data_IF_369981701769
#
_entry.id   IF_369981701769
#
_cell.length_a   1.000
_cell.length_b   1.000
_cell.length_c   1.000
_cell.angle_alpha   90.00
_cell.angle_beta   90.00
_cell.angle_gamma   90.00
#
_symmetry.space_group_name_H-M   'P 1'
#
loop_
_entity.id
_entity.type
_entity.pdbx_description
1 polymer ?
#
# COMPACT_ATOMS: atom_id res chain seq x y z
N UNK A 1 3.09 -4.87 1.73
CA UNK A 1 2.75 -3.34 1.55
C UNK A 1 4.22 -2.26 2.66
N UNK A 2 4.69 -1.19 2.16
CA UNK A 2 5.63 -0.48 2.71
C UNK A 2 5.58 0.04 4.34
N UNK A 3 4.23 0.27 4.72
CA UNK A 3 3.63 0.13 6.08
C UNK A 3 4.16 -0.83 7.04
N UNK A 4 4.13 -2.28 6.46
CA UNK A 4 4.39 -3.31 6.80
C UNK A 4 5.63 -4.01 7.36
N UNK A 5 6.57 -2.82 6.71
CA UNK A 5 7.85 -3.27 6.82
C UNK A 5 8.39 -3.03 8.25
N UNK A 6 8.01 -1.76 8.90
CA UNK A 6 8.27 -1.33 10.20
C UNK A 6 8.07 -2.75 11.20
N UNK A 7 6.72 -3.46 10.99
CA UNK A 7 6.01 -4.58 12.04
C UNK A 7 7.22 -5.74 11.94
N UNK A 8 7.79 -5.57 10.30
CA UNK A 8 8.24 -7.17 10.22
C UNK A 8 10.04 -7.05 10.66
N UNK A 9 10.05 -5.40 10.53
CA UNK A 9 11.47 -5.35 11.74
C UNK A 9 11.42 -5.45 12.77
N UNK A 10 10.58 -5.46 13.34
CA UNK A 10 10.19 -5.58 14.75
C UNK A 10 10.04 -6.93 14.96
N UNK A 11 9.38 -7.80 14.40
CA UNK A 11 9.23 -9.11 14.29
C UNK A 11 10.06 -10.10 14.13
N UNK A 12 11.29 -9.53 13.27
CA UNK A 12 12.68 -10.32 12.39
C UNK A 12 13.14 -11.03 13.39
N UNK A 13 13.51 -12.50 13.37
CA UNK A 13 14.36 -12.84 14.00
C UNK A 13 15.75 -13.00 13.75
N UNK A 14 16.76 -13.15 14.32
CA UNK A 14 18.19 -12.70 14.01
C UNK A 14 18.62 -13.52 12.43
N UNK A 15 18.25 -12.59 11.68
CA UNK A 15 18.36 -13.06 10.03
C UNK A 15 18.89 -11.39 9.37
N UNK A 16 19.20 -11.25 8.45
CA UNK A 16 19.17 -9.55 7.28
C UNK A 16 17.96 -9.77 6.52
N UNK A 17 17.03 -8.83 7.08
CA UNK A 17 16.18 -8.21 5.79
C UNK A 17 16.88 -7.36 4.82
N UNK A 18 16.02 -7.98 3.67
CA UNK A 18 16.15 -6.97 3.03
C UNK A 18 14.97 -6.60 2.07
N UNK A 19 14.80 -5.68 1.16
CA UNK A 19 14.20 -5.51 0.14
C UNK A 19 14.00 -5.91 -1.30
N UNK A 20 13.57 -5.93 -2.10
CA UNK A 20 13.65 -5.79 -3.61
C UNK A 20 12.46 -5.50 -4.42
N UNK A 21 12.81 -5.25 -5.85
CA UNK A 21 11.71 -4.35 -6.41
C UNK A 21 10.97 -5.15 -6.65
N UNK A 22 9.79 -5.41 -6.81
CA UNK A 22 9.15 -6.47 -7.19
C UNK A 22 9.04 -7.06 -8.25
N UNK A 23 9.20 -8.22 -8.48
CA UNK A 23 9.17 -8.88 -9.91
C UNK A 23 8.05 -9.11 -10.94
N UNK A 24 8.39 -8.83 -11.89
CA UNK A 24 7.44 -8.73 -13.33
C UNK A 24 7.74 -10.31 -13.94
N UNK A 25 6.56 -10.68 -14.81
CA UNK A 25 6.26 -12.47 -15.43
C UNK A 25 7.80 -12.22 -16.12
N UNK A 26 8.50 -13.52 -16.34
CA UNK A 26 9.20 -14.07 -17.16
C UNK A 26 8.93 -13.94 -18.55
N UNK A 27 9.80 -13.49 -19.62
CA UNK A 27 9.18 -13.31 -20.76
C UNK A 27 8.54 -11.79 -21.11
N UNK A 28 7.91 -11.25 -20.06
CA UNK A 28 6.64 -9.68 -20.04
C UNK A 28 7.94 -8.36 -20.05
N UNK A 29 8.01 -7.89 -20.09
CA UNK A 29 8.59 -6.47 -19.98
C UNK A 29 10.11 -6.49 -19.49
N UNK A 30 10.91 -7.25 -19.89
CA UNK A 30 12.15 -7.90 -19.08
C UNK A 30 12.03 -8.37 -17.97
N UNK A 31 10.98 -8.91 -17.34
CA UNK A 31 10.44 -9.54 -16.17
C UNK A 31 10.68 -7.84 -14.76
N UNK A 32 10.39 -7.01 -15.74
CA UNK A 32 9.19 -5.80 -14.66
C UNK A 32 8.34 -5.86 -15.09
N UNK A 33 7.95 -5.76 -14.08
CA UNK A 33 6.14 -4.83 -14.01
C UNK A 33 5.76 -3.61 -14.82
N UNK A 34 4.64 -4.25 -15.78
CA UNK A 34 4.21 -3.13 -16.15
C UNK A 34 3.69 -1.62 -15.83
N UNK A 35 3.02 -2.45 -14.42
CA UNK A 35 2.58 -1.08 -13.56
C UNK A 35 2.07 -2.05 -12.18
N UNK A 36 2.02 -1.26 -10.87
CA UNK A 36 1.95 -1.94 -9.48
C UNK A 36 0.34 -0.56 -8.96
N UNK A 37 -0.09 -1.58 -8.84
CA UNK A 37 -1.48 -0.81 -8.10
C UNK A 37 -0.90 -0.16 -6.71
N UNK A 38 -1.64 1.38 -6.97
CA UNK A 38 -0.76 2.08 -5.32
C UNK A 38 -2.06 1.84 -4.60
N UNK A 39 -2.12 1.48 -3.64
CA UNK A 39 -2.87 1.61 -2.87
C UNK A 39 -2.33 2.49 -1.63
N UNK A 40 -3.12 3.29 -0.28
CA UNK A 40 -2.72 3.87 0.65
C UNK A 40 -3.55 4.41 1.47
N UNK A 41 -3.42 5.65 2.40
CA UNK A 41 -4.50 6.33 3.03
C UNK A 41 -4.49 7.68 2.53
N UNK A 42 -5.89 8.55 2.11
CA UNK A 42 -6.13 9.52 2.50
C UNK A 42 -6.27 9.96 3.77
N UNK A 43 -6.28 11.36 3.66
CA UNK A 43 -6.46 12.27 4.55
C UNK A 43 -7.69 12.89 4.27
N UNK A 44 -9.11 13.14 4.87
CA UNK A 44 -10.27 13.89 4.60
C UNK A 44 -10.36 14.94 5.48
N UNK A 45 -10.67 16.25 4.76
CA UNK A 45 -11.88 17.26 6.06
C UNK A 45 -12.96 16.90 5.62
N UNK A 46 -13.50 16.31 7.08
CA UNK A 46 -15.24 16.25 7.17
C UNK A 46 -15.46 17.65 8.22
N UNK A 47 -16.40 18.22 8.04
CA UNK A 47 -17.11 19.54 8.75
C UNK A 47 -18.06 19.00 9.30
N UNK A 48 -17.93 18.66 10.49
CA UNK A 48 -18.81 18.75 11.81
C UNK A 48 -19.62 19.75 12.40
N UNK A 49 -18.94 20.78 12.03
CA UNK A 49 -18.87 22.18 12.71
C UNK A 49 -18.92 23.36 12.08
N UNK A 50 -20.04 24.20 12.84
CA UNK A 50 -20.25 25.40 11.38
C UNK A 50 -19.37 26.65 12.23
N UNK A 51 -18.40 26.37 12.31
CA UNK A 51 -17.59 27.38 13.11
C UNK A 51 -16.18 27.04 12.14
N UNK A 52 -16.32 28.30 11.41
CA UNK A 52 -15.09 28.59 10.39
C UNK A 52 -13.27 28.41 10.89
N UNK A 53 -13.50 29.04 12.16
CA UNK A 53 -12.09 28.53 12.68
C UNK A 53 -11.94 27.36 12.83
N UNK A 54 -12.72 26.43 12.99
CA UNK A 54 -12.39 25.02 13.37
C UNK A 54 -11.82 24.58 12.29
N UNK A 55 -12.58 24.74 10.75
CA UNK A 55 -12.89 24.36 9.80
C UNK A 55 -11.00 24.75 9.18
N UNK A 56 -10.82 26.35 9.38
CA UNK A 56 -9.36 26.62 8.87
C UNK A 56 -8.63 26.25 9.37
N UNK A 57 -8.43 25.71 11.15
CA UNK A 57 -7.61 24.78 12.08
C UNK A 57 -7.13 23.71 11.19
N UNK A 58 -7.98 22.59 11.31
CA UNK A 58 -8.06 21.24 9.95
C UNK A 58 -7.59 21.35 9.06
N UNK A 59 -8.15 22.41 8.12
CA UNK A 59 -7.60 22.58 6.51
C UNK A 59 -5.51 22.98 6.91
N UNK A 60 -5.53 23.54 8.31
CA UNK A 60 -3.91 23.75 8.07
C UNK A 60 -3.10 23.00 8.63
N UNK A 61 -3.67 21.90 9.41
CA UNK A 61 -3.01 20.57 9.68
C UNK A 61 -3.26 19.45 8.83
N UNK A 62 -4.06 19.69 8.01
CA UNK A 62 -4.35 18.66 6.79
C UNK A 62 -3.46 19.07 5.50
N UNK A 63 -2.86 20.15 5.29
CA UNK A 63 -1.88 20.81 4.55
C UNK A 63 -0.52 20.87 5.10
N UNK A 64 -0.24 20.86 5.99
CA UNK A 64 0.93 20.70 7.01
C UNK A 64 1.61 18.70 6.88
N UNK A 65 0.52 18.10 6.90
CA UNK A 65 0.98 16.47 7.39
C UNK A 65 0.74 16.01 5.40
N UNK A 66 0.54 16.97 4.86
CA UNK A 66 0.34 16.49 3.19
C UNK A 66 1.23 17.04 2.33
N UNK A 67 2.23 17.50 2.79
CA UNK A 67 3.69 18.57 2.46
C UNK A 67 4.71 19.14 3.04
N UNK A 68 5.41 19.19 2.32
CA UNK A 68 6.94 19.13 3.11
C UNK A 68 7.41 18.45 4.04
N UNK A 69 7.95 19.32 5.39
CA UNK A 69 8.39 18.33 6.72
C UNK A 69 7.27 17.66 7.20
N UNK A 70 6.03 18.16 7.12
CA UNK A 70 5.02 17.13 7.77
C UNK A 70 4.59 16.14 6.77
N UNK A 71 4.30 16.10 5.87
CA UNK A 71 4.47 15.21 5.26
C UNK A 71 6.01 13.88 5.05
N UNK A 72 6.93 14.17 5.47
CA UNK A 72 8.36 13.28 5.58
C UNK A 72 8.46 13.08 7.27
N UNK A 73 7.64 13.89 7.92
CA UNK A 73 7.66 13.22 9.28
C UNK A 73 6.68 12.33 9.34
N UNK A 74 5.54 11.81 8.67
CA UNK A 74 3.66 11.40 8.40
C UNK A 74 5.17 9.91 7.65
N UNK A 75 5.78 9.95 6.57
CA UNK A 75 6.55 8.59 5.73
C UNK A 75 7.37 8.31 7.07
N UNK A 76 8.33 9.44 7.81
CA UNK A 76 9.14 8.37 8.13
C UNK A 76 8.36 7.65 9.39
N UNK A 77 7.88 7.65 10.28
CA UNK A 77 6.70 7.23 11.38
C UNK A 77 6.13 5.85 10.91
N UNK A 78 5.47 6.35 9.36
CA UNK A 78 4.45 5.15 9.25
C UNK A 78 5.20 4.33 8.09
N UNK A 79 5.96 4.67 7.48
CA UNK A 79 6.92 3.80 6.33
C UNK A 79 6.05 3.89 4.88
N UNK A 80 5.04 4.84 4.81
CA UNK A 80 4.11 5.17 3.65
C UNK A 80 5.80 6.27 2.76
N UNK A 81 4.84 6.17 1.73
CA UNK A 81 5.60 6.72 0.58
C UNK A 81 5.04 8.25 0.53
N UNK A 82 5.99 9.73 0.43
CA UNK A 82 5.16 10.58 0.69
C UNK A 82 5.02 11.11 -0.60
N UNK A 83 3.54 11.71 -0.66
CA UNK A 83 2.99 11.81 -1.77
C UNK A 83 3.59 13.17 -2.81
N UNK A 84 4.65 14.12 -2.43
CA UNK A 84 5.31 14.66 -3.17
C UNK A 84 6.89 15.11 -3.19
N UNK A 85 7.45 15.43 -4.07
CA UNK A 85 8.41 15.50 -4.02
C UNK A 85 9.82 16.02 -3.28
N UNK A 86 8.78 17.40 -2.54
CA UNK A 86 9.74 17.97 -1.66
C UNK A 86 9.85 17.18 -0.11
N UNK A 87 8.87 16.62 -0.14
CA UNK A 87 8.87 15.57 1.48
C UNK A 87 9.68 14.63 0.76
N UNK A 88 10.18 13.49 -0.53
CA UNK A 88 11.06 13.11 -0.51
C UNK A 88 12.45 13.23 -0.46
N UNK A 89 12.55 14.86 -1.54
CA UNK A 89 14.06 15.25 -0.92
C UNK A 89 14.53 15.78 0.48
N UNK A 90 13.54 15.70 1.40
CA UNK A 90 13.93 16.14 2.92
C UNK A 90 14.48 14.53 3.49
N UNK A 91 14.16 13.39 2.77
CA UNK A 91 14.10 12.00 3.43
C UNK A 91 15.31 11.42 2.93
N UNK A 92 16.50 12.24 2.06
CA UNK A 92 17.88 11.81 1.93
C UNK A 92 18.58 11.21 2.95
N UNK A 93 18.59 11.79 4.12
CA UNK A 93 19.99 10.98 5.26
C UNK A 93 18.56 9.76 5.34
N UNK A 94 17.08 10.04 5.74
CA UNK A 94 16.69 9.01 6.30
C UNK A 94 16.57 7.55 5.30
N UNK A 95 16.56 7.49 3.79
CA UNK A 95 16.91 6.61 2.67
C UNK A 95 18.12 5.67 3.54
N UNK A 96 19.48 6.59 3.46
CA UNK A 96 20.24 6.27 3.47
C UNK A 96 20.76 5.12 4.68
N UNK A 97 19.81 5.65 5.96
CA UNK A 97 19.92 4.64 7.60
C UNK A 97 19.15 3.67 7.62
N UNK A 98 18.28 3.67 6.28
CA UNK A 98 17.05 2.98 6.23
C UNK A 98 16.90 2.59 4.67
N UNK A 99 17.95 1.75 3.75
CA UNK A 99 17.81 1.43 2.39
C UNK A 99 16.15 0.42 2.08
N UNK A 100 16.25 -0.34 2.99
CA UNK A 100 14.88 -1.12 2.43
C UNK A 100 14.09 0.04 2.38
N UNK A 101 13.71 1.20 2.88
CA UNK A 101 12.63 1.60 2.40
C UNK A 101 12.96 2.64 1.49
N UNK A 102 14.01 2.55 0.36
CA UNK A 102 13.93 3.41 -0.80
C UNK A 102 13.60 2.69 -1.80
N UNK A 103 13.53 0.80 -1.90
CA UNK A 103 12.90 0.41 -2.95
C UNK A 103 11.56 0.54 -3.39
N UNK A 104 10.69 1.23 -2.51
CA UNK A 104 9.25 1.40 -2.75
C UNK A 104 9.69 3.41 -3.46
N UNK A 105 9.98 3.37 -3.08
CA UNK A 105 10.24 5.06 -4.07
C UNK A 105 10.68 5.42 -5.54
N UNK A 106 11.88 3.57 -5.37
CA UNK A 106 12.52 3.35 -6.82
C UNK A 106 11.40 3.07 -8.08
N UNK A 107 10.30 2.38 -7.17
CA UNK A 107 9.08 1.68 -7.82
C UNK A 107 7.92 3.31 -8.25
N UNK A 108 7.89 4.03 -7.55
CA UNK A 108 7.01 5.33 -7.75
C UNK A 108 6.66 5.25 -9.42
N UNK A 109 7.67 5.33 -9.95
CA UNK A 109 6.91 5.19 -11.80
C UNK A 109 5.83 4.23 -12.18
N UNK A 110 6.17 3.25 -11.55
CA UNK A 110 5.33 2.24 -11.95
C UNK A 110 3.97 2.41 -11.44
N UNK A 111 3.69 3.20 -10.58
CA UNK A 111 2.29 3.10 -9.80
C UNK A 111 1.25 3.18 -10.82
N UNK A 112 0.33 2.64 -10.72
CA UNK A 112 -1.14 2.44 -11.25
C UNK A 112 -2.29 2.77 -10.24
N UNK A 113 -3.14 3.33 -10.76
CA UNK A 113 -4.20 3.44 -9.79
C UNK A 113 -4.84 1.74 -8.83
N UNK A 114 -5.27 2.24 -7.77
CA UNK A 114 -5.62 0.83 -7.04
C UNK A 114 -7.39 0.36 -8.00
N UNK A 115 -7.30 -0.82 -8.81
CA UNK A 115 -8.27 -1.54 -8.67
C UNK A 115 -9.48 -1.70 -7.83
N UNK A 116 -10.83 -1.62 -7.79
CA UNK A 116 -11.57 -1.20 -6.97
C UNK A 116 -12.93 -2.42 -7.64
N UNK A 117 -13.31 -3.51 -7.57
CA UNK A 117 -14.77 -4.26 -8.10
C UNK A 117 -15.65 -2.74 -8.16
N UNK A 118 -16.31 -3.58 -9.19
CA UNK A 118 -17.67 -2.57 -9.52
C UNK A 118 -18.71 -2.87 -8.29
N UNK A 119 -20.41 -2.46 -8.02
CA UNK A 119 -20.92 -2.73 -6.88
C UNK A 119 -20.50 -2.43 -5.55
N UNK A 120 -21.77 -2.62 -5.02
CA UNK A 120 -21.98 -2.42 -3.33
C UNK A 120 -20.47 -3.30 -2.95
N UNK A 121 -20.76 -4.36 -3.19
CA UNK A 121 -20.14 -5.57 -2.69
C UNK A 121 -18.73 -5.49 -3.26
N UNK A 122 -17.90 -4.79 -3.78
CA UNK A 122 -16.45 -4.75 -3.84
C UNK A 122 -15.16 -5.14 -2.88
N UNK A 123 -15.80 -4.37 -1.65
CA UNK A 123 -15.01 -4.84 -0.48
C UNK A 123 -14.82 -6.68 -0.26
N UNK A 124 -16.51 -6.72 -0.05
CA UNK A 124 -16.57 -8.44 0.02
C UNK A 124 -15.87 -9.00 -1.42
N UNK A 125 -15.91 -8.82 -2.00
CA UNK A 125 -15.14 -9.53 -3.22
C UNK A 125 -13.25 -9.51 -3.02
N UNK A 126 -13.06 -8.10 -2.60
CA UNK A 126 -11.58 -7.97 -2.13
C UNK A 126 -11.48 -9.11 -0.91
N UNK A 127 -12.17 -9.65 0.08
CA UNK A 127 -11.89 -10.35 1.01
C UNK A 127 -12.15 -11.70 1.02
N UNK A 128 -13.05 -11.98 -0.10
CA UNK A 128 -12.81 -13.78 -0.88
C UNK A 128 -11.66 -13.77 -1.51
N UNK A 129 -11.17 -13.13 -1.98
CA UNK A 129 -9.51 -13.17 -2.31
C UNK A 129 -8.48 -13.03 -1.87
N UNK A 130 -8.34 -12.76 -0.47
CA UNK A 130 -7.60 -12.39 0.14
C UNK A 130 -7.82 -14.38 1.07
N UNK A 131 -9.04 -14.70 1.55
CA UNK A 131 -9.27 -15.66 1.94
C UNK A 131 -8.70 -17.11 1.08
N UNK A 132 -9.07 -16.60 0.27
CA UNK A 132 -8.46 -18.06 -0.88
C UNK A 132 -6.94 -17.98 -0.87
N UNK A 133 -6.44 -16.51 -0.95
CA UNK A 133 -5.08 -16.69 -1.15
C UNK A 133 -4.17 -17.27 0.30
N UNK A 134 -4.73 -16.76 1.49
CA UNK A 134 -4.60 -17.23 2.52
C UNK A 134 -4.41 -19.08 2.59
N UNK A 135 -5.64 -19.22 2.00
CA UNK A 135 -5.26 -20.69 1.90
C UNK A 135 -4.55 -21.41 1.44
N UNK A 136 -4.08 -20.77 -0.11
CA UNK A 136 -2.92 -21.13 -0.63
C UNK A 136 -1.81 -21.06 0.17
N UNK A 137 -1.89 -20.00 1.13
CA UNK A 137 -0.29 -19.68 1.05
C UNK A 137 0.03 -20.41 3.16
N UNK A 138 -0.96 -21.31 3.00
CA UNK A 138 -1.12 -21.76 4.55
C UNK A 138 -0.39 -23.70 3.84
N UNK A 139 -0.90 -24.06 2.76
CA UNK A 139 -1.24 -25.08 2.50
C UNK A 139 -2.56 -25.75 2.82
N UNK A 140 -3.80 -25.50 3.34
CA UNK A 140 -4.52 -25.68 3.39
C UNK A 140 -5.74 -26.20 2.09
N UNK A 141 -5.10 -25.71 0.77
CA UNK A 141 -5.81 -25.92 -0.76
C UNK A 141 -5.52 -27.58 -0.85
N UNK A 142 -6.41 -28.56 -1.08
CA UNK A 142 -6.24 -29.36 -1.55
C UNK A 142 -5.72 -29.63 -3.21
N UNK A 143 -6.71 -29.24 -3.33
CA UNK A 143 -6.90 -28.95 -5.10
C UNK A 143 -6.34 -27.67 -5.76
N UNK A 144 -5.28 -26.95 -6.47
CA UNK A 144 -5.86 -25.74 -6.58
C UNK A 144 -6.81 -25.02 -8.00
N UNK A 145 -7.43 -26.46 -8.63
CA UNK A 145 -8.74 -25.85 -9.62
C UNK A 145 -9.92 -26.08 -9.21
N UNK A 146 -10.21 -26.89 -8.21
CA UNK A 146 -11.40 -26.73 -7.71
C UNK A 146 -11.48 -25.33 -6.73
N UNK A 147 -10.03 -25.15 -6.20
CA UNK A 147 -10.00 -23.48 -5.02
C UNK A 147 -10.54 -22.13 -5.73
N UNK A 148 -9.93 -22.76 -7.43
CA UNK A 148 -10.31 -21.15 -8.29
C UNK A 148 -11.62 -21.48 -8.69
N UNK A 149 -12.58 -22.41 -8.67
CA UNK A 149 -14.10 -22.74 -9.22
C UNK A 149 -14.65 -22.03 -7.89
N UNK A 150 -14.29 -22.76 -6.69
CA UNK A 150 -14.84 -21.90 -5.89
C UNK A 150 -14.72 -20.65 -5.61
N UNK A 151 -13.32 -19.77 -5.60
CA UNK A 151 -13.46 -18.24 -5.02
C UNK A 151 -14.51 -17.67 -6.42
N UNK A 152 -14.13 -18.26 -7.48
CA UNK A 152 -15.03 -17.98 -8.46
C UNK A 152 -16.33 -17.56 -8.73
N UNK A 153 -16.97 -18.88 -7.97
CA UNK A 153 -18.22 -18.63 -7.75
C UNK A 153 -19.13 -17.95 -6.71
N UNK A 154 -17.75 -18.11 -5.58
CA UNK A 154 -18.39 -17.01 -4.45
C UNK A 154 -18.35 -15.69 -4.93
N UNK A 155 -17.09 -14.97 -5.93
CA UNK A 155 -17.49 -13.82 -6.77
C UNK A 155 -18.63 -13.32 -7.33
N UNK A 156 -18.45 -14.03 -7.94
CA UNK A 156 -20.03 -14.17 -8.88
C UNK A 156 -21.12 -13.79 -8.56
N UNK A 157 -21.62 -14.70 -6.85
CA UNK A 157 -22.59 -14.35 -6.33
C UNK A 157 -22.94 -13.38 -5.55
N UNK A 158 -21.73 -12.54 -5.37
CA UNK A 158 -21.17 -11.25 -5.05
C UNK A 158 -21.63 -9.86 -6.07
N UNK A 159 -21.08 -9.91 -7.13
CA UNK A 159 -21.57 -9.35 -8.23
C UNK A 159 -22.94 -9.00 -8.88
#
# INVERSE_FOLDING_TARGET
STSSLGSVNAAKADFVLKTAPFPGMAGVNNGTPARLPAGGNAAMLVSTSDDPARVDAAWTFLKFITSGIGAALVAETTGYVPPNKAANELLGDFYTKNPNKLTAVEQLPLLADWFAYPGENGLAVTQVIYDFTEEIATGDADDMADLQEEMMEEINDLM
#
